data_IF_157102229601
#
_entry.id   IF_157102229601
#
_cell.length_a   1.000
_cell.length_b   1.000
_cell.length_c   1.000
_cell.angle_alpha   90.00
_cell.angle_beta   90.00
_cell.angle_gamma   90.00
#
_symmetry.space_group_name_H-M   'P 1'
#
loop_
_entity.id
_entity.type
_entity.pdbx_description
1 polymer ?
#
# COMPACT_ATOMS: atom_id res chain seq x y z
N UNK A 1 -3.90 -16.47 -6.17
CA UNK A 1 -5.19 -16.07 -6.04
C UNK A 1 -5.36 -15.25 -7.46
N UNK A 2 -6.65 -15.27 -8.38
CA UNK A 2 -6.23 -14.72 -9.85
C UNK A 2 -8.30 -13.83 -9.68
N UNK A 3 -8.24 -12.96 -9.89
CA UNK A 3 -9.35 -12.01 -10.27
C UNK A 3 -9.43 -11.46 -11.78
N UNK A 4 -9.91 -11.57 -12.74
CA UNK A 4 -9.97 -11.13 -14.02
C UNK A 4 -10.96 -10.48 -14.51
N UNK A 5 -12.16 -10.44 -13.84
CA UNK A 5 -13.71 -10.13 -14.25
C UNK A 5 -14.41 -10.25 -12.97
N UNK A 6 -15.75 -9.55 -13.08
CA UNK A 6 -16.71 -10.02 -12.15
C UNK A 6 -17.12 -9.29 -11.03
N UNK A 7 -17.64 -9.68 -10.31
CA UNK A 7 -17.78 -8.85 -8.58
C UNK A 7 -17.88 -10.09 -7.77
N UNK A 8 -16.51 -9.45 -7.00
CA UNK A 8 -16.45 -9.83 -5.64
C UNK A 8 -16.60 -9.65 -4.21
N UNK A 9 -17.99 -9.64 -3.56
CA UNK A 9 -17.50 -9.34 -2.00
C UNK A 9 -17.31 -10.38 -0.87
N UNK A 10 -16.29 -10.02 -0.27
CA UNK A 10 -15.79 -11.02 0.94
C UNK A 10 -15.75 -10.15 1.97
N UNK A 11 -16.55 -10.67 3.42
CA UNK A 11 -16.02 -10.64 4.30
C UNK A 11 -15.81 -11.61 5.53
N UNK A 12 -14.78 -11.26 6.18
CA UNK A 12 -14.03 -12.47 6.82
C UNK A 12 -13.83 -11.31 8.56
N UNK A 13 -13.58 -12.63 8.87
CA UNK A 13 -13.50 -12.23 10.39
C UNK A 13 -11.49 -11.86 11.13
N UNK A 14 -10.85 -12.85 9.95
CA UNK A 14 -9.62 -12.37 9.39
C UNK A 14 -8.91 -12.02 8.65
N UNK A 15 -8.54 -12.62 7.65
CA UNK A 15 -7.99 -11.90 6.31
C UNK A 15 -8.92 -12.16 5.19
N UNK A 16 -9.39 -11.42 4.30
CA UNK A 16 -10.16 -11.22 3.28
C UNK A 16 -10.13 -12.12 2.51
N UNK A 17 -9.18 -11.81 1.29
CA UNK A 17 -8.69 -12.34 -0.13
C UNK A 17 -7.20 -12.82 0.06
N UNK A 18 -6.98 -13.72 0.50
CA UNK A 18 -5.32 -14.60 0.61
C UNK A 18 -5.42 -15.61 -0.41
N UNK A 19 -3.99 -15.22 -0.51
CA UNK A 19 -3.52 -16.28 -2.13
C UNK A 19 -1.88 -16.69 -1.51
N UNK A 20 -1.62 -17.55 -0.93
CA UNK A 20 -0.33 -18.09 -0.23
C UNK A 20 0.71 -17.35 -1.15
N UNK A 21 0.42 -17.96 -2.51
CA UNK A 21 2.10 -17.94 -3.37
C UNK A 21 1.74 -16.43 -4.10
N UNK A 22 0.66 -16.03 -4.31
CA UNK A 22 0.24 -14.63 -5.09
C UNK A 22 -1.41 -14.44 -5.11
N UNK A 23 -1.44 -12.99 -5.30
CA UNK A 23 -2.96 -12.56 -5.25
C UNK A 23 -2.76 -11.68 -6.82
N UNK A 24 -3.40 -11.73 -7.50
CA UNK A 24 -3.23 -11.06 -8.98
C UNK A 24 -5.06 -10.29 -9.23
N UNK A 25 -5.02 -9.22 -9.52
CA UNK A 25 -5.96 -8.27 -9.77
C UNK A 25 -6.06 -7.53 -11.16
N UNK A 26 -6.71 -8.38 -12.37
CA UNK A 26 -6.29 -7.72 -13.64
C UNK A 26 -7.51 -6.72 -13.86
N UNK A 27 -8.55 -7.01 -13.65
CA UNK A 27 -10.08 -6.43 -13.59
C UNK A 27 -11.44 -7.01 -12.79
N UNK A 28 -12.56 -6.30 -12.32
CA UNK A 28 -13.33 -6.50 -11.92
C UNK A 28 -14.09 -5.60 -11.01
N UNK A 29 -15.04 -5.77 -10.11
CA UNK A 29 -15.14 -4.71 -8.86
C UNK A 29 -14.94 -5.63 -7.37
N UNK A 30 -14.28 -5.49 -6.58
CA UNK A 30 -13.59 -6.51 -5.68
C UNK A 30 -14.07 -5.21 -4.63
N UNK A 31 -14.85 -6.08 -3.48
CA UNK A 31 -15.22 -5.22 -2.33
C UNK A 31 -14.72 -6.68 -1.10
N UNK A 32 -14.03 -5.78 -0.21
CA UNK A 32 -13.26 -6.60 0.95
C UNK A 32 -13.33 -5.99 2.69
N UNK A 33 -14.29 -6.71 3.13
CA UNK A 33 -14.47 -6.18 4.42
C UNK A 33 -13.49 -7.29 5.27
N UNK A 34 -12.48 -6.78 6.26
CA UNK A 34 -11.70 -8.12 7.10
C UNK A 34 -11.72 -7.45 8.44
N UNK A 35 -11.13 -8.29 9.52
CA UNK A 35 -10.73 -8.13 10.55
C UNK A 35 -9.41 -7.66 11.18
N UNK A 36 -8.59 -8.45 9.62
CA UNK A 36 -7.21 -8.46 9.71
C UNK A 36 -7.27 -7.93 8.20
N UNK A 37 -5.46 -8.61 8.28
CA UNK A 37 -5.58 -8.52 6.19
C UNK A 37 -6.85 -8.31 5.15
N UNK A 38 -6.88 -7.47 4.46
CA UNK A 38 -7.85 -7.44 3.15
C UNK A 38 -7.53 -8.57 2.40
N UNK A 39 -6.69 -7.76 1.97
CA UNK A 39 -5.76 -8.70 0.60
C UNK A 39 -4.63 -8.94 0.96
N UNK A 40 -4.33 -10.33 0.71
CA UNK A 40 -2.60 -10.67 2.08
C UNK A 40 -2.22 -11.85 0.52
N UNK A 41 -0.12 -11.76 0.83
CA UNK A 41 0.04 -13.19 -0.11
C UNK A 41 1.39 -13.31 1.28
N UNK A 42 1.59 -14.15 1.83
CA UNK A 42 2.23 -14.58 3.07
C UNK A 42 3.14 -15.78 2.80
N UNK A 43 3.53 -15.56 1.86
CA UNK A 43 4.78 -16.72 0.98
C UNK A 43 5.94 -16.40 1.26
N UNK A 44 6.54 -17.03 2.36
CA UNK A 44 8.09 -16.38 3.14
C UNK A 44 9.09 -16.82 2.80
N UNK A 45 9.00 -18.41 1.91
CA UNK A 45 10.08 -19.56 2.19
C UNK A 45 10.51 -19.49 0.64
N UNK A 46 9.57 -18.81 -0.20
CA UNK A 46 9.81 -18.42 -1.59
C UNK A 46 10.30 -17.04 -2.37
N UNK A 47 11.51 -16.86 -3.25
CA UNK A 47 11.56 -15.57 -3.59
C UNK A 47 10.56 -14.83 -4.94
N UNK A 48 10.28 -15.92 -4.83
CA UNK A 48 9.20 -15.69 -6.25
C UNK A 48 8.01 -15.86 -6.09
N UNK A 49 7.86 -15.70 -4.25
CA UNK A 49 6.37 -15.59 -4.23
C UNK A 49 5.39 -14.64 -2.84
N UNK A 50 5.06 -14.57 -2.50
CA UNK A 50 4.72 -13.40 -1.36
C UNK A 50 4.30 -11.98 -2.29
N UNK A 51 3.42 -12.19 -3.43
CA UNK A 51 3.32 -11.22 -4.48
C UNK A 51 1.71 -10.86 -4.25
N UNK A 52 1.40 -9.79 -4.40
CA UNK A 52 0.23 -9.02 -5.14
C UNK A 52 0.41 -8.14 -5.82
N UNK A 53 -0.38 -8.54 -6.72
CA UNK A 53 -0.22 -7.49 -8.26
C UNK A 53 -2.06 -6.78 -8.23
N UNK A 54 -1.95 -5.92 -8.67
CA UNK A 54 -3.26 -4.78 -8.87
C UNK A 54 -2.88 -4.38 -10.44
N UNK A 55 -3.39 -4.48 -11.68
CA UNK A 55 -3.62 -4.20 -12.84
C UNK A 55 -4.50 -3.23 -13.34
N UNK A 56 -5.58 -3.95 -12.71
CA UNK A 56 -6.75 -3.10 -12.89
C UNK A 56 -8.23 -3.53 -11.73
N UNK A 57 -8.89 -2.92 -12.18
CA UNK A 57 -9.97 -2.82 -11.55
C UNK A 57 -10.70 -2.16 -10.46
N UNK A 58 -11.63 -2.28 -10.09
CA UNK A 58 -12.45 -1.57 -8.69
C UNK A 58 -12.45 -1.86 -7.63
N UNK A 59 -11.60 -1.84 -6.48
CA UNK A 59 -11.17 -2.59 -5.30
C UNK A 59 -11.44 -1.45 -4.32
N UNK A 60 -12.24 -2.18 -3.19
CA UNK A 60 -12.55 -1.24 -2.70
C UNK A 60 -12.30 -2.21 -1.55
N UNK A 61 -11.58 -1.33 -0.03
CA UNK A 61 -11.12 -1.96 1.16
C UNK A 61 -11.20 -2.09 2.56
N UNK A 62 -11.81 -2.29 3.38
CA UNK A 62 -11.95 -1.77 4.77
C UNK A 62 -11.50 -2.59 6.06
N UNK A 63 -10.34 -2.64 6.88
CA UNK A 63 -10.30 -3.57 7.36
C UNK A 63 -10.30 -3.12 9.21
N UNK A 64 -10.12 -4.17 9.98
CA UNK A 64 -9.90 -3.35 11.62
C UNK A 64 -8.67 -1.97 11.66
N UNK A 65 -8.35 -1.38 12.57
CA UNK A 65 -7.40 -0.52 12.93
C UNK A 65 -6.23 -0.66 14.28
N UNK A 66 -6.37 -2.05 14.58
CA UNK A 66 -5.07 -2.45 15.56
C UNK A 66 -4.23 -2.96 14.67
N UNK A 67 -3.16 -3.07 15.51
CA UNK A 67 -1.65 -2.98 14.88
C UNK A 67 -1.80 -3.95 14.19
N UNK A 68 -0.98 -4.51 13.24
CA UNK A 68 -0.92 -5.45 12.06
C UNK A 68 -2.28 -5.70 11.10
N UNK A 69 -3.21 -4.60 10.99
CA UNK A 69 -4.25 -4.58 10.38
C UNK A 69 -3.97 -4.09 8.74
N UNK A 70 -3.54 -4.57 7.58
CA UNK A 70 -3.53 -3.94 6.44
C UNK A 70 -3.95 -4.20 5.43
N UNK A 71 -4.69 -3.02 5.01
CA UNK A 71 -5.50 -2.78 3.67
C UNK A 71 -5.13 -3.94 2.71
N UNK A 72 -3.65 -3.91 1.92
CA UNK A 72 -2.80 -5.03 1.30
C UNK A 72 -1.44 -5.07 1.91
N UNK A 73 -1.55 -6.93 1.90
CA UNK A 73 -0.37 -7.11 2.49
C UNK A 73 0.34 -7.94 1.59
N UNK A 74 1.61 -7.94 1.49
CA UNK A 74 2.85 -8.70 0.41
C UNK A 74 3.25 -9.12 1.24
N UNK A 75 4.02 -10.39 1.51
CA UNK A 75 5.20 -10.71 2.02
C UNK A 75 6.53 -10.45 1.20
N UNK A 76 6.79 -9.96 0.51
CA UNK A 76 7.49 -9.54 -0.91
C UNK A 76 7.55 -8.64 -1.59
N UNK A 77 6.49 -8.48 -2.38
CA UNK A 77 6.31 -7.39 -3.09
C UNK A 77 4.69 -7.09 -3.49
N UNK A 78 4.80 -5.53 -3.24
CA UNK A 78 3.34 -5.44 -3.89
C UNK A 78 3.53 -4.38 -5.32
N UNK A 79 2.89 -4.46 -6.84
CA UNK A 79 2.89 -3.71 -7.21
C UNK A 79 1.43 -3.21 -8.34
N UNK A 80 1.06 -2.04 -8.09
CA UNK A 80 0.34 -1.05 -8.65
C UNK A 80 0.44 -0.81 -9.71
N UNK A 81 -0.22 -1.48 -11.12
CA UNK A 81 0.42 -0.67 -12.55
C UNK A 81 -1.33 0.16 -12.87
N UNK A 82 -2.15 -0.17 -12.07
CA UNK A 82 -3.93 0.40 -12.83
C UNK A 82 -4.54 -0.08 -11.37
N UNK A 83 -6.17 0.18 -12.38
CA UNK A 83 -7.48 0.05 -11.57
C UNK A 83 -7.43 1.26 -10.78
N UNK A 84 -8.28 1.02 -10.13
CA UNK A 84 -9.04 2.27 -8.97
C UNK A 84 -8.82 1.08 -7.35
N UNK A 85 -8.05 2.09 -6.50
CA UNK A 85 -8.07 0.99 -5.16
C UNK A 85 -8.33 2.15 -4.11
N UNK A 86 -9.54 1.84 -3.29
CA UNK A 86 -9.49 2.97 -2.26
C UNK A 86 -9.42 1.89 -0.85
N UNK A 87 -8.62 2.37 0.23
CA UNK A 87 -8.74 1.41 1.39
C UNK A 87 -9.41 2.47 2.01
N UNK A 88 -10.64 2.17 2.58
CA UNK A 88 -11.10 3.24 3.22
C UNK A 88 -11.02 2.90 4.59
N UNK A 89 -10.64 2.37 5.20
CA UNK A 89 -10.14 2.13 6.70
C UNK A 89 -8.89 1.02 6.73
N UNK A 90 -7.80 1.20 7.66
CA UNK A 90 -6.66 0.24 8.20
C UNK A 90 -6.14 0.66 9.29
N UNK A 91 -5.24 -0.24 9.59
CA UNK A 91 -4.17 0.48 10.46
C UNK A 91 -3.07 1.06 9.49
N UNK A 92 -1.99 0.19 9.09
CA UNK A 92 -1.79 0.73 7.87
C UNK A 92 -2.20 0.59 6.27
N UNK A 93 -2.03 1.53 5.39
CA UNK A 93 -2.55 0.80 4.20
C UNK A 93 -2.32 -0.10 2.93
N UNK A 94 -0.74 0.08 3.31
CA UNK A 94 -0.05 -1.23 1.95
C UNK A 94 1.06 -1.57 2.97
N UNK A 95 1.50 -2.44 2.85
CA UNK A 95 2.78 -2.87 3.27
C UNK A 95 3.41 -4.12 2.61
N UNK A 96 5.02 -3.85 2.30
CA UNK A 96 5.79 -4.97 1.97
C UNK A 96 7.11 -4.56 1.84
N UNK A 97 7.81 -5.58 1.62
CA UNK A 97 9.33 -5.03 1.37
C UNK A 97 9.61 -4.52 -0.01
N UNK A 98 8.75 -5.43 -1.25
CA UNK A 98 8.91 -4.00 -1.92
C UNK A 98 7.47 -3.23 -2.53
N UNK A 99 7.47 -2.09 -2.63
CA UNK A 99 6.51 -1.63 -3.23
C UNK A 99 6.62 -0.96 -4.32
N UNK A 100 6.14 -0.96 -5.84
CA UNK A 100 6.15 -0.78 -6.59
C UNK A 100 4.66 -0.32 -7.12
N UNK A 101 4.79 1.87 -7.53
CA UNK A 101 3.36 2.40 -7.79
C UNK A 101 3.60 2.75 -9.06
N UNK A 102 3.41 2.11 -10.36
CA UNK A 102 3.65 2.14 -11.66
C UNK A 102 2.41 2.81 -12.41
N UNK A 103 1.44 2.77 -12.04
CA UNK A 103 0.40 3.62 -12.12
C UNK A 103 -1.51 3.37 -11.14
N UNK A 104 -2.21 3.52 -12.65
CA UNK A 104 -3.62 3.56 -11.23
C UNK A 104 -4.64 4.67 -10.52
N UNK A 105 -4.92 4.61 -9.79
CA UNK A 105 -5.36 5.49 -8.77
C UNK A 105 -5.86 5.13 -7.52
N UNK A 106 -4.95 5.55 -6.27
CA UNK A 106 -5.07 5.04 -5.23
C UNK A 106 -5.48 5.89 -4.17
N UNK A 107 -6.32 5.23 -3.24
CA UNK A 107 -6.76 6.40 -2.11
C UNK A 107 -6.57 5.45 -0.89
N UNK A 108 -6.11 6.01 -0.05
CA UNK A 108 -5.90 5.47 1.69
C UNK A 108 -6.66 6.48 2.42
N UNK A 109 -7.56 5.44 3.83
CA UNK A 109 -7.41 6.52 4.86
C UNK A 109 -6.82 4.90 5.87
N UNK A 110 -5.79 5.64 6.30
CA UNK A 110 -4.82 4.82 7.30
C UNK A 110 -4.88 4.99 9.04
N UNK A 111 -4.64 4.66 10.18
CA UNK A 111 -4.63 4.99 11.58
C UNK A 111 -3.27 5.17 12.33
N UNK A 112 -2.27 4.29 11.12
CA UNK A 112 -0.78 4.59 11.01
C UNK A 112 -0.63 5.03 9.71
N UNK A 113 0.68 4.23 8.86
CA UNK A 113 0.75 4.55 7.73
C UNK A 113 0.30 4.34 6.81
N UNK A 114 0.38 5.81 5.89
CA UNK A 114 -0.35 5.12 4.47
C UNK A 114 0.59 3.72 3.47
N UNK A 115 1.65 4.04 3.37
CA UNK A 115 2.24 3.17 2.92
C UNK A 115 3.83 2.64 3.36
N UNK A 116 4.11 1.57 3.99
CA UNK A 116 4.97 1.00 4.64
C UNK A 116 5.51 -0.44 4.03
N UNK A 117 6.99 0.06 3.45
CA UNK A 117 7.76 -0.48 2.61
C UNK A 117 8.69 -1.12 3.65
N UNK A 118 8.50 -2.19 4.18
CA UNK A 118 9.12 -2.74 5.17
C UNK A 118 9.29 -4.67 5.12
N UNK A 119 9.96 -5.08 5.59
CA UNK A 119 10.13 -6.29 5.84
C UNK A 119 11.77 -6.55 6.17
N UNK A 120 12.09 -8.06 6.22
CA UNK A 120 13.35 -8.88 6.64
C UNK A 120 14.21 -9.48 5.32
N UNK A 121 13.59 -9.63 4.00
CA UNK A 121 13.51 -10.21 3.00
C UNK A 121 15.07 -9.75 2.16
N UNK A 122 15.06 -8.18 1.83
CA UNK A 122 15.98 -7.72 1.15
C UNK A 122 15.76 -6.14 2.13
N UNK A 123 16.59 -5.50 1.72
CA UNK A 123 16.22 -4.03 1.73
C UNK A 123 15.06 -3.61 0.83
N UNK A 124 14.26 -2.99 2.27
CA UNK A 124 12.81 -2.42 1.29
C UNK A 124 13.15 -1.03 0.41
N UNK A 125 12.24 -1.33 -0.31
CA UNK A 125 12.15 -0.21 -1.41
C UNK A 125 11.07 0.02 -1.92
N UNK A 126 10.41 1.49 -1.73
CA UNK A 126 9.33 2.06 -2.62
C UNK A 126 9.36 2.82 -3.61
N UNK A 127 9.04 2.43 -5.00
CA UNK A 127 9.02 3.09 -5.69
C UNK A 127 7.86 3.51 -6.24
N UNK A 128 8.18 4.94 -7.08
CA UNK A 128 6.56 5.43 -7.72
C UNK A 128 6.73 6.08 -8.71
N UNK A 129 6.92 5.43 -9.94
CA UNK A 129 7.10 5.71 -11.54
C UNK A 129 5.65 6.47 -12.55
N UNK A 130 4.13 6.35 -11.80
CA UNK A 130 3.04 6.91 -12.35
C UNK A 130 2.07 6.38 -11.58
N UNK A 131 0.92 6.87 -11.67
CA UNK A 131 -0.22 6.57 -11.17
C UNK A 131 -0.67 8.12 -10.48
N UNK A 132 -1.42 7.87 -9.26
CA UNK A 132 -2.10 8.40 -8.29
C UNK A 132 -2.50 8.37 -7.09
N UNK A 133 -1.73 8.36 -5.89
CA UNK A 133 -2.01 8.06 -4.74
C UNK A 133 -2.40 9.28 -3.94
N UNK A 134 -3.29 9.21 -3.07
CA UNK A 134 -4.06 10.02 -2.00
C UNK A 134 -4.26 9.77 -0.49
N UNK A 135 -3.72 10.10 0.58
CA UNK A 135 -3.95 9.36 1.42
C UNK A 135 -4.33 10.60 2.49
N UNK A 136 -4.97 9.62 3.36
CA UNK A 136 -4.99 10.20 5.51
C UNK A 136 -4.07 9.39 5.96
N UNK A 137 -3.38 9.68 6.45
CA UNK A 137 -2.57 9.13 7.28
C UNK A 137 -2.24 8.90 8.30
N UNK A 138 -2.86 8.33 9.83
CA UNK A 138 -2.49 8.79 10.88
C UNK A 138 -1.25 8.58 11.66
N UNK A 139 -0.39 7.99 11.37
CA UNK A 139 1.05 7.79 11.47
C UNK A 139 1.88 8.25 9.87
N UNK A 140 2.72 7.79 9.27
CA UNK A 140 3.42 8.72 8.53
C UNK A 140 2.90 8.60 6.97
N UNK A 141 3.36 9.28 6.03
CA UNK A 141 2.61 9.12 4.92
C UNK A 141 3.30 7.82 4.04
N UNK A 142 4.55 8.13 3.30
CA UNK A 142 5.14 6.90 2.68
C UNK A 142 6.39 6.85 3.69
N UNK A 143 6.22 5.16 4.38
CA UNK A 143 7.41 4.98 5.35
C UNK A 143 8.42 4.26 4.42
N UNK A 144 9.36 3.49 5.00
CA UNK A 144 10.63 3.11 4.43
C UNK A 144 11.24 2.41 5.20
N UNK A 145 11.54 1.40 5.42
CA UNK A 145 12.76 0.75 6.19
C UNK A 145 13.81 0.79 5.03
N UNK A 146 13.86 0.96 4.31
CA UNK A 146 14.83 1.33 2.91
C UNK A 146 14.83 2.59 2.47
N UNK A 147 15.15 1.92 0.87
CA UNK A 147 15.20 3.47 -0.01
C UNK A 147 13.83 3.63 -0.30
N UNK A 148 13.42 5.13 -0.80
CA UNK A 148 12.62 5.56 -1.82
C UNK A 148 12.88 6.43 -2.89
N UNK A 149 12.05 5.80 -3.91
CA UNK A 149 12.40 6.54 -5.06
C UNK A 149 10.81 6.95 -5.86
N UNK A 150 11.25 8.29 -6.19
CA UNK A 150 10.04 9.05 -7.06
C UNK A 150 10.18 9.50 -8.54
N UNK A 151 10.26 9.04 -9.53
CA UNK A 151 10.45 9.35 -10.85
C UNK A 151 9.81 10.15 -11.41
N UNK A 152 7.45 9.69 -11.34
CA UNK A 152 6.76 10.29 -12.10
C UNK A 152 5.68 10.47 -10.99
N UNK A 153 4.42 10.36 -11.67
CA UNK A 153 2.97 10.12 -10.61
C UNK A 153 2.55 11.39 -9.61
N UNK A 154 1.86 11.13 -8.93
CA UNK A 154 1.31 12.21 -7.82
C UNK A 154 1.23 11.70 -6.57
N UNK A 155 1.83 12.61 -5.94
CA UNK A 155 1.54 12.19 -4.47
C UNK A 155 0.64 13.22 -3.44
N UNK A 156 -0.58 13.35 -3.14
CA UNK A 156 -1.21 14.42 -2.52
C UNK A 156 -1.38 13.34 -0.52
N UNK A 157 -0.16 14.00 -0.19
CA UNK A 157 -0.29 13.44 0.95
C UNK A 157 -1.40 14.28 2.00
N UNK A 158 -2.27 13.85 2.96
CA UNK A 158 -2.68 14.33 4.32
C UNK A 158 -2.13 13.88 5.66
N UNK A 159 -1.41 14.36 6.26
CA UNK A 159 -0.94 13.76 7.59
C UNK A 159 -1.66 14.03 9.01
N UNK A 160 -1.99 13.38 9.91
CA UNK A 160 -1.95 13.57 11.55
C UNK A 160 -0.99 14.06 11.91
N UNK A 161 -1.21 15.54 12.97
CA UNK A 161 -0.84 16.07 13.89
C UNK A 161 0.16 15.71 14.26
N UNK A 162 0.59 14.56 14.77
CA UNK A 162 2.12 14.17 15.34
C UNK A 162 2.95 14.71 15.39
N UNK A 163 3.73 15.39 16.19
CA UNK A 163 5.40 16.02 15.96
C UNK A 163 6.18 14.97 15.18
N UNK A 164 6.03 13.72 15.67
CA UNK A 164 6.53 12.52 15.37
C UNK A 164 6.66 11.94 14.04
N UNK A 165 5.26 12.36 13.13
CA UNK A 165 4.86 11.76 11.89
C UNK A 165 5.56 12.64 10.84
N UNK A 166 5.50 12.07 9.68
CA UNK A 166 6.10 13.00 8.38
C UNK A 166 5.70 12.51 7.41
N UNK A 167 5.45 13.36 6.29
CA UNK A 167 5.68 12.57 4.97
C UNK A 167 5.92 11.68 4.43
N UNK A 168 7.17 12.13 4.47
CA UNK A 168 8.22 10.84 4.19
C UNK A 168 8.97 10.29 4.93
N UNK A 169 9.00 9.23 6.03
CA UNK A 169 9.83 8.45 6.81
C UNK A 169 10.62 7.37 6.01
N UNK A 170 12.13 7.58 6.13
CA UNK A 170 12.47 6.18 5.42
C UNK A 170 14.30 6.11 5.89
N UNK A 171 14.99 5.13 6.48
CA UNK A 171 15.92 5.01 6.69
C UNK A 171 17.28 4.78 5.86
N UNK A 172 16.88 5.48 4.45
CA UNK A 172 17.97 4.81 3.45
C UNK A 172 17.95 6.27 2.88
N UNK A 173 17.35 6.05 1.66
CA UNK A 173 18.07 7.08 0.29
C UNK A 173 16.29 7.54 -0.50
N UNK A 174 16.21 8.91 -0.11
CA UNK A 174 14.86 9.74 -1.12
C UNK A 174 15.52 10.04 -2.69
N UNK A 175 15.01 9.57 -3.42
CA UNK A 175 15.61 10.00 -4.95
C UNK A 175 14.70 10.61 -5.41
N UNK A 176 14.43 11.86 -5.71
CA UNK A 176 13.06 12.06 -6.37
C UNK A 176 13.44 12.53 -7.42
N UNK A 177 13.41 12.06 -8.83
CA UNK A 177 13.98 12.92 -10.26
C UNK A 177 12.79 13.11 -10.95
N UNK A 178 11.49 13.31 -10.68
CA UNK A 178 10.40 13.28 -11.54
C UNK A 178 9.13 13.09 -10.53
N UNK A 179 7.79 13.66 -10.95
CA UNK A 179 6.44 13.38 -10.29
C UNK A 179 6.09 14.66 -9.56
N UNK A 180 5.23 14.63 -8.95
CA UNK A 180 4.34 15.41 -8.09
C UNK A 180 4.39 15.01 -6.30
N UNK A 181 4.79 15.53 -5.48
CA UNK A 181 4.22 15.71 -4.34
C UNK A 181 3.60 16.93 -3.48
N UNK A 182 2.32 16.51 -2.92
CA UNK A 182 1.76 17.80 -2.58
C UNK A 182 1.49 17.21 -0.74
N UNK A 183 1.69 17.24 -0.05
CA UNK A 183 1.45 17.12 1.36
C UNK A 183 1.28 18.37 2.29
N UNK A 184 0.09 17.77 3.34
CA UNK A 184 -0.80 18.84 4.42
C UNK A 184 -0.62 18.07 5.51
N UNK A 185 -0.85 18.96 6.88
CA UNK A 185 -0.12 18.65 8.37
C UNK A 185 -0.02 19.20 8.83
N UNK A 186 0.53 19.13 10.23
CA UNK A 186 1.24 19.43 11.07
C UNK A 186 2.87 18.96 10.79
N UNK A 187 2.78 17.61 10.48
CA UNK A 187 3.99 16.98 10.43
C UNK A 187 5.08 17.34 10.09
N UNK A 188 6.75 17.09 10.13
CA UNK A 188 7.46 17.74 9.48
C UNK A 188 7.42 17.11 7.51
N UNK A 189 7.92 17.48 6.58
CA UNK A 189 8.14 17.03 5.31
C UNK A 189 8.92 16.03 5.53
N UNK A 190 10.01 15.79 4.44
CA UNK A 190 11.18 14.55 4.60
C UNK A 190 11.98 14.95 5.15
N UNK A 191 12.57 14.45 6.30
CA UNK A 191 14.19 14.87 6.67
C UNK A 191 15.22 13.84 6.20
#
# INVERSE_FOLDING_TARGET
LKIKSGTVFAKAIKDGLVGHDSVHITDGTVNVSAGDDAIESNQDNDENKGLVEITGGDVTIATGTEDGNHGISAERKLVISGGKIAVTSSYEGMQANEIDIDGGETTISSTDDAVNASGSYKTPILNITAGKLVFLAGGDGLDSNGDITMSGGTVEAMINSSPDNEAVDLDGTLTFTGGTMLYGGTGSGAT
#
